data_IF_174334163359
#
_entry.id   IF_174334163359
#
_cell.length_a   1.000
_cell.length_b   1.000
_cell.length_c   1.000
_cell.angle_alpha   90.00
_cell.angle_beta   90.00
_cell.angle_gamma   90.00
#
_symmetry.space_group_name_H-M   'P 1'
#
loop_
_entity.id
_entity.type
_entity.pdbx_description
1 polymer ?
#
# COMPACT_ATOMS: atom_id res chain seq x y z
N UNK A 1 -15.18 -20.68 82.64
CA UNK A 1 -14.92 -19.29 81.87
C UNK A 1 -14.10 -19.57 80.81
N UNK A 2 -14.82 -19.77 79.66
CA UNK A 2 -14.24 -20.41 77.95
C UNK A 2 -14.40 -18.91 77.63
N UNK A 3 -12.89 -18.32 76.95
CA UNK A 3 -12.61 -17.42 75.91
C UNK A 3 -12.97 -18.09 74.63
N UNK A 4 -13.90 -17.54 74.09
CA UNK A 4 -13.26 -17.91 72.25
C UNK A 4 -12.91 -16.82 71.82
N UNK A 5 -11.86 -17.24 71.09
CA UNK A 5 -11.15 -16.68 69.91
C UNK A 5 -11.56 -16.72 68.80
N UNK A 6 -11.61 -15.23 68.19
CA UNK A 6 -12.85 -15.19 66.46
C UNK A 6 -11.29 -15.82 65.26
N UNK A 7 -11.39 -16.60 64.61
CA UNK A 7 -10.37 -16.57 63.46
C UNK A 7 -10.72 -15.41 62.57
N UNK A 8 -9.60 -14.74 61.90
CA UNK A 8 -9.79 -13.76 60.75
C UNK A 8 -9.39 -14.73 59.78
N UNK A 9 -10.05 -14.75 58.62
CA UNK A 9 -10.13 -15.45 57.41
C UNK A 9 -9.55 -14.06 56.40
N UNK A 10 -8.01 -14.44 56.12
CA UNK A 10 -7.35 -13.67 55.26
C UNK A 10 -8.01 -13.52 53.60
N UNK A 11 -8.93 -13.18 52.89
CA UNK A 11 -9.24 -13.33 51.38
C UNK A 11 -8.44 -12.82 50.60
N UNK A 12 -7.29 -13.70 49.98
CA UNK A 12 -6.58 -13.51 49.01
C UNK A 12 -7.33 -13.18 47.79
N UNK A 13 -7.61 -12.11 47.42
CA UNK A 13 -7.57 -11.22 46.41
C UNK A 13 -6.59 -11.61 45.01
N UNK A 14 -6.78 -12.41 44.05
CA UNK A 14 -6.00 -12.92 43.14
C UNK A 14 -6.33 -11.91 42.16
N UNK A 15 -5.56 -11.17 41.76
CA UNK A 15 -5.74 -10.18 40.39
C UNK A 15 -5.29 -10.39 39.57
N UNK A 16 -6.02 -11.11 38.83
CA UNK A 16 -5.68 -11.76 37.47
C UNK A 16 -5.52 -11.04 35.85
N UNK A 17 -4.15 -10.38 36.05
CA UNK A 17 -3.67 -9.48 35.02
C UNK A 17 -3.86 -10.12 33.93
N UNK A 18 -5.03 -9.59 33.13
CA UNK A 18 -5.02 -10.23 31.82
C UNK A 18 -4.16 -9.38 30.53
N UNK A 19 -2.90 -10.38 29.99
CA UNK A 19 -2.18 -10.19 29.15
C UNK A 19 -2.85 -9.91 28.17
N UNK A 20 -3.22 -8.95 27.67
CA UNK A 20 -3.45 -9.02 26.40
C UNK A 20 -2.39 -9.41 25.35
N UNK A 21 -2.38 -9.81 23.80
CA UNK A 21 -1.92 -10.02 23.11
C UNK A 21 -0.98 -8.44 22.95
N UNK A 22 0.57 -8.68 23.11
CA UNK A 22 1.46 -7.98 22.69
C UNK A 22 1.36 -8.05 21.31
N UNK A 23 1.04 -7.51 20.07
CA UNK A 23 1.22 -6.93 18.72
C UNK A 23 2.95 -6.44 18.77
N UNK A 24 3.63 -7.79 18.66
CA UNK A 24 5.16 -7.28 18.11
C UNK A 24 5.11 -6.18 17.48
N UNK A 25 5.89 -4.88 17.55
CA UNK A 25 6.51 -4.39 16.56
C UNK A 25 6.95 -4.60 15.43
N UNK A 26 6.07 -4.63 14.09
CA UNK A 26 6.52 -4.89 12.79
C UNK A 26 7.56 -3.83 12.03
N UNK A 27 9.06 -4.36 11.98
CA UNK A 27 9.79 -3.34 10.62
C UNK A 27 10.29 -4.34 9.91
N UNK A 28 9.95 -4.00 8.72
CA UNK A 28 10.66 -4.56 7.49
C UNK A 28 11.16 -3.75 6.34
N UNK A 29 11.81 -4.09 5.67
CA UNK A 29 12.17 -3.10 4.12
C UNK A 29 12.12 -4.22 3.17
N UNK A 30 11.60 -4.03 2.10
CA UNK A 30 11.39 -4.68 0.52
C UNK A 30 11.57 -3.79 -0.35
N UNK A 31 13.02 -4.77 -1.24
CA UNK A 31 13.41 -3.34 -1.98
C UNK A 31 13.08 -4.12 -3.64
N UNK A 32 12.39 -3.14 -4.94
CA UNK A 32 11.86 -3.42 -5.84
C UNK A 32 12.55 -3.17 -6.92
N UNK A 33 12.85 -4.09 -7.92
CA UNK A 33 12.84 -3.51 -9.46
C UNK A 33 12.36 -3.18 -9.94
N UNK A 34 12.02 -2.34 -11.08
CA UNK A 34 10.92 -1.66 -11.87
C UNK A 34 11.50 -1.85 -13.84
N UNK A 35 11.20 -2.76 -14.16
CA UNK A 35 10.99 -3.08 -15.99
C UNK A 35 9.70 -2.16 -16.66
N UNK A 36 10.28 -1.91 -17.69
CA UNK A 36 9.14 -1.45 -18.66
C UNK A 36 9.87 -2.28 -20.30
N UNK A 37 9.03 -3.46 -20.68
CA UNK A 37 9.36 -4.28 -22.03
C UNK A 37 10.75 -4.90 -21.25
N UNK A 38 11.10 -5.27 -20.08
CA UNK A 38 11.66 -5.94 -19.77
C UNK A 38 13.62 -5.50 -19.75
N UNK A 39 13.22 -4.33 -19.55
CA UNK A 39 14.58 -2.85 -19.61
C UNK A 39 14.31 -2.52 -17.87
N UNK A 40 15.51 -2.58 -17.00
CA UNK A 40 15.25 -1.91 -15.85
C UNK A 40 15.18 -0.27 -15.73
N UNK A 41 14.26 -0.30 -15.30
CA UNK A 41 13.96 1.62 -15.89
C UNK A 41 13.96 2.22 -14.26
N UNK A 42 13.71 1.42 -13.23
CA UNK A 42 13.86 2.34 -11.73
C UNK A 42 13.45 1.05 -11.01
N UNK A 43 13.96 1.46 -9.38
CA UNK A 43 14.29 0.67 -8.61
C UNK A 43 13.66 1.40 -7.04
N UNK A 44 12.90 0.61 -6.23
CA UNK A 44 12.25 1.20 -5.00
C UNK A 44 12.21 0.56 -3.73
N UNK A 45 12.42 1.42 -2.93
CA UNK A 45 12.69 0.87 -1.44
C UNK A 45 11.49 0.87 -0.77
N UNK A 46 11.12 0.43 -0.27
CA UNK A 46 9.54 0.23 0.77
C UNK A 46 10.23 0.14 2.50
N UNK A 47 9.95 0.97 3.11
CA UNK A 47 9.89 0.14 4.74
C UNK A 47 8.58 0.92 5.69
N UNK A 48 8.23 -0.72 5.88
CA UNK A 48 6.67 -0.80 6.13
C UNK A 48 7.39 -0.71 8.62
N UNK A 49 7.15 0.44 8.85
CA UNK A 49 6.63 -0.58 10.62
C UNK A 49 5.34 -0.02 10.91
N UNK A 50 5.26 -0.96 11.36
CA UNK A 50 3.99 -0.83 12.72
C UNK A 50 3.71 -1.34 13.88
N UNK A 51 3.55 -0.21 14.87
CA UNK A 51 3.58 0.21 16.32
C UNK A 51 2.33 -0.60 17.02
N UNK A 52 1.71 -1.77 16.18
CA UNK A 52 0.44 -1.82 16.66
C UNK A 52 -0.88 -1.56 16.77
N UNK A 53 -0.97 -0.05 17.26
CA UNK A 53 -1.92 0.76 16.66
C UNK A 53 -1.49 1.82 15.48
N UNK A 54 -0.52 1.90 15.35
CA UNK A 54 -0.63 2.85 14.19
C UNK A 54 0.66 2.72 13.03
N UNK A 55 0.72 3.27 12.05
CA UNK A 55 1.87 2.35 10.77
C UNK A 55 2.49 3.54 10.11
N UNK A 56 3.94 3.25 9.40
CA UNK A 56 4.46 4.38 8.83
C UNK A 56 5.19 3.72 7.82
N UNK A 57 4.94 4.06 6.70
CA UNK A 57 5.12 3.33 5.14
C UNK A 57 6.43 5.05 4.55
N UNK A 58 7.27 4.18 4.61
CA UNK A 58 8.39 5.12 3.53
C UNK A 58 8.78 4.49 2.64
N UNK A 59 8.45 5.31 1.00
CA UNK A 59 9.17 4.61 0.09
C UNK A 59 9.75 6.06 -0.70
N UNK A 60 10.94 4.89 -1.21
CA UNK A 60 11.82 5.72 -1.86
C UNK A 60 12.39 5.09 -3.19
N UNK A 61 12.46 5.82 -4.10
CA UNK A 61 12.03 5.41 -5.59
C UNK A 61 13.26 5.83 -6.84
N UNK A 62 13.99 5.36 -7.49
CA UNK A 62 15.09 6.41 -7.89
C UNK A 62 14.88 5.72 -9.43
N UNK A 63 15.02 6.36 -10.87
CA UNK A 63 14.90 6.07 -12.05
C UNK A 63 16.45 5.57 -12.10
N UNK A 64 16.85 4.33 -12.69
CA UNK A 64 17.97 3.30 -12.82
C UNK A 64 18.58 2.96 -14.28
N UNK A 65 19.55 2.44 -14.40
CA UNK A 65 19.99 2.20 -15.82
C UNK A 65 19.83 2.81 -17.13
N UNK A 66 19.70 2.31 -17.78
CA UNK A 66 19.70 3.20 -19.70
C UNK A 66 18.41 4.27 -19.25
N UNK A 67 17.66 4.17 -18.40
CA UNK A 67 16.63 5.40 -18.48
C UNK A 67 16.95 6.42 -18.20
N UNK A 68 18.25 6.45 -17.45
CA UNK A 68 19.34 7.49 -16.97
C UNK A 68 19.58 8.56 -17.91
N UNK A 69 19.97 7.84 -18.88
CA UNK A 69 19.72 8.51 -20.33
C UNK A 69 19.15 9.65 -20.85
N UNK A 70 17.95 9.50 -20.83
CA UNK A 70 16.95 10.47 -20.93
C UNK A 70 15.97 10.76 -20.00
N UNK A 71 16.40 10.52 -18.87
CA UNK A 71 15.42 10.88 -17.94
C UNK A 71 15.94 10.65 -16.60
N UNK A 72 16.24 11.80 -15.56
CA UNK A 72 16.20 11.80 -14.15
C UNK A 72 15.41 12.31 -13.01
N UNK A 73 15.42 11.14 -12.01
CA UNK A 73 14.22 11.32 -11.14
C UNK A 73 14.26 10.21 -9.64
N UNK A 74 13.71 10.89 -8.65
CA UNK A 74 13.42 10.41 -7.47
C UNK A 74 12.15 10.31 -7.00
N UNK A 75 11.62 9.59 -6.35
CA UNK A 75 10.34 9.93 -5.82
C UNK A 75 10.53 9.55 -4.40
N UNK A 76 9.45 10.18 -3.33
CA UNK A 76 9.52 9.83 -1.99
C UNK A 76 8.18 9.99 -1.70
N UNK A 77 7.89 8.90 -0.98
CA UNK A 77 6.24 9.30 -0.80
C UNK A 77 6.37 8.37 1.16
N UNK A 78 5.35 9.06 1.36
CA UNK A 78 5.16 8.24 3.16
C UNK A 78 3.81 8.03 3.18
N UNK A 79 3.46 7.14 4.13
CA UNK A 79 1.65 6.91 4.45
C UNK A 79 1.56 6.85 5.88
N UNK A 80 1.14 7.40 6.48
CA UNK A 80 0.92 7.59 8.29
C UNK A 80 -0.35 7.18 8.31
N UNK A 81 -0.52 6.12 9.64
CA UNK A 81 -2.26 6.23 10.00
C UNK A 81 -2.47 4.72 11.21
N UNK A 82 -3.42 4.57 10.67
CA UNK A 82 -3.74 3.44 11.90
C UNK A 82 -3.69 1.97 11.36
N UNK A 83 -3.09 1.29 12.01
CA UNK A 83 -4.03 -0.33 11.79
C UNK A 83 -5.13 -0.67 12.28
N UNK A 84 -5.89 -1.03 11.78
CA UNK A 84 -7.15 -1.67 11.67
C UNK A 84 -7.37 -3.31 11.96
N UNK A 85 -8.29 -3.70 12.29
CA UNK A 85 -9.03 -5.12 12.07
C UNK A 85 -8.53 -5.31 10.27
N UNK A 86 -9.14 -4.27 9.56
CA UNK A 86 -9.34 -4.40 8.29
C UNK A 86 -8.19 -3.99 7.76
N UNK A 87 -6.98 -3.84 7.90
CA UNK A 87 -6.02 -3.35 7.51
C UNK A 87 -5.69 -2.06 7.60
N UNK A 88 -5.06 -1.60 7.01
CA UNK A 88 -4.22 0.08 7.31
C UNK A 88 -4.90 1.25 6.86
N UNK A 89 -5.17 2.24 7.90
CA UNK A 89 -6.15 3.19 7.59
C UNK A 89 -4.98 4.69 7.31
N UNK A 90 -5.52 5.23 5.98
CA UNK A 90 -4.42 6.39 6.36
C UNK A 90 -4.80 7.36 7.05
N UNK A 91 -3.77 8.25 8.00
CA UNK A 91 -4.03 9.72 8.69
C UNK A 91 -3.28 10.52 7.63
N UNK A 92 -2.57 10.72 6.87
CA UNK A 92 -1.52 10.95 6.37
C UNK A 92 -1.03 10.57 4.80
N UNK A 93 -0.86 11.43 3.62
CA UNK A 93 0.17 10.75 2.61
C UNK A 93 0.76 12.27 1.76
N UNK A 94 2.18 11.92 2.10
CA UNK A 94 2.88 12.86 1.26
C UNK A 94 3.46 11.77 0.07
N UNK A 95 4.16 13.15 -1.16
CA UNK A 95 4.63 12.73 -2.38
C UNK A 95 5.56 13.80 -2.32
N UNK A 96 6.82 13.47 -2.79
CA UNK A 96 7.77 14.81 -3.44
C UNK A 96 8.59 13.24 -4.92
N UNK A 97 8.15 14.52 -5.37
CA UNK A 97 9.14 13.95 -6.98
C UNK A 97 9.66 14.78 -7.24
N UNK A 98 11.16 14.33 -7.62
CA UNK A 98 11.96 15.78 -8.22
C UNK A 98 12.41 15.24 -10.05
N UNK A 99 12.27 15.34 -10.91
CA UNK A 99 12.16 15.19 -12.24
C UNK A 99 12.80 15.83 -13.35
N UNK A 100 14.16 15.27 -13.72
CA UNK A 100 14.35 17.04 -14.81
C UNK A 100 14.57 17.98 -14.16
N UNK A 101 14.63 18.37 -12.87
CA UNK A 101 15.04 19.61 -12.42
C UNK A 101 13.95 20.03 -11.86
N UNK A 102 12.89 19.56 -12.06
CA UNK A 102 11.41 19.96 -11.05
C UNK A 102 11.08 19.44 -10.21
N UNK A 103 10.83 20.40 -9.12
CA UNK A 103 9.68 19.46 -8.22
C UNK A 103 8.50 19.12 -8.37
N UNK A 104 7.51 18.46 -7.50
CA UNK A 104 6.46 18.26 -7.54
C UNK A 104 5.93 17.52 -6.25
N UNK A 105 5.03 18.09 -5.97
CA UNK A 105 4.43 17.41 -4.12
C UNK A 105 2.76 17.52 -3.79
N UNK A 106 2.84 16.50 -3.44
CA UNK A 106 1.42 15.84 -2.83
C UNK A 106 1.28 15.41 -1.10
N UNK A 107 0.30 16.62 -0.82
CA UNK A 107 0.38 16.38 0.34
C UNK A 107 -1.31 16.14 0.19
N UNK A 108 -1.41 15.12 1.26
CA UNK A 108 -3.15 15.06 1.80
C UNK A 108 -3.36 14.35 3.10
N UNK A 109 -4.53 14.90 3.74
CA UNK A 109 -4.85 14.77 5.50
C UNK A 109 -6.60 13.64 5.16
N UNK A 110 -5.89 12.41 6.12
CA UNK A 110 -7.63 11.99 6.47
C UNK A 110 -8.13 11.51 7.51
N UNK A 111 -9.08 11.86 7.86
CA UNK A 111 -9.98 11.84 9.17
C UNK A 111 -10.80 10.35 8.64
N UNK A 112 -10.74 9.28 9.23
CA UNK A 112 -11.91 7.84 9.57
C UNK A 112 -11.87 8.04 7.70
N UNK A 113 -11.25 7.85 7.41
CA UNK A 113 -11.58 7.62 6.00
C UNK A 113 -11.49 8.45 4.72
N UNK A 114 -12.01 9.78 5.50
CA UNK A 114 -12.15 10.53 4.62
C UNK A 114 -10.72 12.01 4.64
N UNK A 115 -10.84 12.74 2.91
CA UNK A 115 -9.78 14.00 2.52
C UNK A 115 -10.51 15.00 3.33
N UNK A 116 -9.74 15.18 4.08
CA UNK A 116 -9.60 16.53 5.20
C UNK A 116 -9.39 17.97 4.66
N UNK A 117 -7.61 17.51 3.69
CA UNK A 117 -7.45 18.35 3.28
C UNK A 117 -6.27 18.06 2.31
N UNK A 118 -6.16 18.28 1.29
CA UNK A 118 -5.09 17.95 -0.16
C UNK A 118 -4.51 19.52 -0.41
N UNK A 119 -3.19 19.30 -0.78
CA UNK A 119 -2.35 20.78 -1.68
C UNK A 119 -1.64 19.63 -2.50
N UNK A 120 -1.45 20.07 -4.16
CA UNK A 120 -0.64 20.00 -4.67
C UNK A 120 0.18 21.13 -5.24
N UNK A 121 1.72 20.93 -5.33
CA UNK A 121 2.71 22.04 -5.73
C UNK A 121 3.45 21.37 -6.68
N UNK A 122 3.77 22.22 -8.03
CA UNK A 122 2.86 23.33 -8.07
C UNK A 122 1.46 22.94 -8.62
N UNK A 123 0.50 23.84 -8.38
CA UNK A 123 -0.90 23.36 -8.90
C UNK A 123 -1.22 22.70 -10.35
N UNK A 124 -1.52 21.69 -10.59
CA UNK A 124 -2.94 21.49 -11.55
C UNK A 124 -3.39 22.77 -12.17
N UNK A 125 -2.83 23.45 -12.90
CA UNK A 125 -3.50 24.87 -14.00
C UNK A 125 -4.23 23.95 -15.22
N UNK A 126 -3.53 23.33 -15.82
CA UNK A 126 -4.38 22.65 -17.01
C UNK A 126 -5.95 21.83 -16.78
N UNK A 127 -6.76 21.92 -16.49
CA UNK A 127 -8.27 20.93 -16.42
C UNK A 127 -8.83 21.02 -17.88
N UNK A 128 -8.47 21.37 -18.75
CA UNK A 128 -9.06 20.74 -19.89
C UNK A 128 -8.87 19.08 -20.01
N UNK A 129 -10.58 18.85 -20.26
CA UNK A 129 -10.54 17.23 -20.54
C UNK A 129 -9.95 16.56 -19.31
N UNK A 130 -9.70 17.08 -18.45
CA UNK A 130 -10.08 16.18 -16.73
C UNK A 130 -11.12 16.27 -15.90
N UNK A 131 -11.09 15.03 -15.31
CA UNK A 131 -12.64 14.84 -14.81
C UNK A 131 -12.66 15.72 -13.26
N UNK A 132 -13.66 16.48 -13.09
CA UNK A 132 -13.61 16.95 -12.21
C UNK A 132 -13.75 16.25 -10.78
N UNK A 133 -13.01 16.95 -9.55
CA UNK A 133 -13.10 15.96 -8.52
C UNK A 133 -14.32 16.46 -7.81
N UNK A 134 -15.08 15.49 -7.27
CA UNK A 134 -15.97 16.14 -6.79
C UNK A 134 -16.26 15.80 -4.82
N UNK A 135 -16.73 16.37 -4.22
CA UNK A 135 -16.80 16.26 -2.71
C UNK A 135 -16.83 15.09 -1.98
N UNK A 136 -17.99 14.44 -2.51
CA UNK A 136 -18.64 13.17 -2.37
C UNK A 136 -17.60 11.61 -2.53
N UNK A 137 -16.80 11.89 -3.41
CA UNK A 137 -16.01 11.10 -4.26
C UNK A 137 -14.86 11.05 -3.14
N UNK A 138 -14.33 11.70 -1.91
CA UNK A 138 -13.29 12.01 -1.19
C UNK A 138 -13.56 11.25 0.26
N UNK A 139 -14.76 10.41 0.44
CA UNK A 139 -15.48 9.76 1.42
C UNK A 139 -14.83 7.93 1.24
N UNK A 140 -14.21 7.66 2.33
CA UNK A 140 -14.44 6.14 2.32
C UNK A 140 -12.87 5.76 1.64
N UNK A 141 -11.89 6.54 1.35
CA UNK A 141 -10.83 6.46 1.06
C UNK A 141 -9.58 5.96 1.37
N UNK A 142 -8.48 5.50 0.88
CA UNK A 142 -7.10 5.28 1.49
C UNK A 142 -6.44 6.24 0.44
N UNK A 143 -4.75 6.15 0.92
CA UNK A 143 -4.00 6.72 -0.19
C UNK A 143 -3.55 5.25 -0.92
N UNK A 144 -2.48 5.33 -2.32
CA UNK A 144 -2.23 4.74 -2.96
C UNK A 144 -0.85 3.78 -2.04
N UNK A 145 -0.29 3.95 -1.11
CA UNK A 145 0.56 3.16 -0.63
C UNK A 145 -0.16 2.09 0.68
N UNK A 146 -0.52 2.93 1.44
CA UNK A 146 -1.53 1.62 2.23
C UNK A 146 -2.59 0.56 1.69
N UNK A 147 -3.12 1.19 0.47
CA UNK A 147 -3.90 0.20 -0.04
C UNK A 147 -3.64 -1.22 -0.78
N UNK A 148 -2.20 -1.05 -0.39
CA UNK A 148 -1.40 -2.07 -1.22
C UNK A 148 -0.78 -3.13 -0.31
N UNK A 149 -0.71 -2.45 1.06
CA UNK A 149 -0.29 -3.47 2.25
C UNK A 149 -1.56 -4.14 2.54
N UNK A 150 -1.41 -5.16 2.36
CA UNK A 150 -2.63 -5.77 2.65
C UNK A 150 -2.28 -7.04 4.09
N UNK A 151 -3.93 -7.05 5.20
CA UNK A 151 -3.60 -7.13 6.14
C UNK A 151 -4.58 -8.79 6.38
N UNK A 152 -4.14 -9.78 6.67
CA UNK A 152 -5.08 -10.81 6.85
C UNK A 152 -4.75 -12.14 7.46
N UNK A 153 -5.03 -13.25 8.17
CA UNK A 153 -4.95 -14.31 8.43
C UNK A 153 -4.07 -15.27 7.71
N UNK A 154 -4.61 -15.56 6.67
CA UNK A 154 -3.66 -16.45 5.77
C UNK A 154 -3.43 -15.88 4.61
N UNK A 155 -2.37 -16.28 4.01
CA UNK A 155 -2.02 -16.03 2.09
C UNK A 155 -3.03 -17.31 1.69
N UNK A 156 -4.10 -16.81 1.40
CA UNK A 156 -5.49 -17.41 -0.04
C UNK A 156 -6.19 -16.64 -0.03
N UNK A 157 -6.98 -17.28 -1.25
CA UNK A 157 -7.80 -16.53 -2.18
C UNK A 157 -8.59 -15.27 -1.35
N UNK A 158 -8.82 -14.88 -0.11
CA UNK A 158 -9.65 -13.99 0.52
C UNK A 158 -8.72 -12.48 0.49
N UNK A 159 -7.37 -12.71 0.14
CA UNK A 159 -6.78 -12.01 0.30
C UNK A 159 -7.05 -10.84 -1.10
N UNK A 160 -7.73 -11.86 -2.41
CA UNK A 160 -8.10 -10.69 -3.23
C UNK A 160 -9.62 -10.56 -3.57
N UNK A 161 -10.37 -10.93 -2.36
CA UNK A 161 -11.95 -10.22 -2.43
C UNK A 161 -11.61 -9.14 -1.82
N UNK A 162 -10.59 -8.31 -1.96
CA UNK A 162 -10.66 -6.53 -1.59
C UNK A 162 -11.21 -5.70 -2.71
N UNK A 163 -11.79 -4.26 -2.12
CA UNK A 163 -12.15 -3.18 -3.11
C UNK A 163 -11.47 -2.12 -2.26
N UNK A 164 -10.53 -1.77 -3.38
CA UNK A 164 -9.50 -0.07 -2.94
C UNK A 164 -10.49 1.02 -3.35
N UNK A 165 -10.91 1.65 -2.58
CA UNK A 165 -10.82 3.12 -2.80
C UNK A 165 -9.85 4.27 -2.47
N UNK A 166 -9.31 5.25 -3.37
CA UNK A 166 -7.93 5.26 -3.34
C UNK A 166 -7.98 6.82 -3.67
N UNK A 167 -7.61 8.05 -3.05
CA UNK A 167 -7.29 9.19 -3.32
C UNK A 167 -5.69 9.30 -3.35
N UNK A 168 -5.29 9.65 -4.68
CA UNK A 168 -3.99 10.54 -4.60
C UNK A 168 -3.44 11.44 -4.15
N UNK A 169 -4.74 12.82 -4.02
CA UNK A 169 -4.28 13.94 -3.89
C UNK A 169 -4.11 14.26 -5.75
N UNK A 170 -4.56 13.35 -6.77
CA UNK A 170 -4.36 14.04 -8.00
C UNK A 170 -5.48 13.15 -8.44
N UNK A 171 -5.56 11.92 -8.45
CA UNK A 171 -6.96 11.39 -8.82
C UNK A 171 -7.39 10.63 -8.35
N UNK A 172 -8.46 10.06 -8.09
CA UNK A 172 -9.40 9.44 -7.64
C UNK A 172 -10.30 8.17 -8.30
N UNK A 173 -9.59 6.65 -7.74
CA UNK A 173 -10.39 5.71 -8.47
C UNK A 173 -10.08 4.24 -7.79
N UNK A 174 -10.92 3.56 -8.01
CA UNK A 174 -11.34 2.15 -7.32
C UNK A 174 -10.29 0.93 -7.97
N UNK A 175 -9.62 0.21 -7.10
CA UNK A 175 -9.53 -1.15 -7.70
C UNK A 175 -10.34 -2.32 -7.12
N UNK A 176 -10.87 -3.13 -7.77
CA UNK A 176 -11.95 -4.49 -7.55
C UNK A 176 -10.52 -5.67 -7.85
N UNK A 177 -9.66 -6.15 -6.31
CA UNK A 177 -9.42 -7.40 -6.46
C UNK A 177 -10.20 -8.55 -6.47
N UNK A 178 -9.76 -9.75 -7.66
CA UNK A 178 -10.71 -10.53 -8.21
C UNK A 178 -9.14 -12.07 -7.70
N UNK A 179 -9.94 -13.12 -7.04
CA UNK A 179 -8.93 -14.34 -6.75
C UNK A 179 -8.64 -14.72 -8.15
N UNK A 180 -7.33 -15.16 -8.96
CA UNK A 180 -6.82 -15.96 -10.11
C UNK A 180 -6.44 -17.04 -10.27
N UNK A 181 -5.69 -17.26 -9.10
CA UNK A 181 -4.75 -18.40 -8.46
C UNK A 181 -3.92 -18.34 -7.78
N UNK A 182 -3.42 -19.77 -6.88
CA UNK A 182 -2.50 -19.93 -6.08
C UNK A 182 -1.52 -20.32 -6.74
N UNK A 183 -0.06 -19.75 -6.47
CA UNK A 183 0.96 -20.03 -7.24
C UNK A 183 2.56 -19.65 -6.42
N UNK A 184 3.54 -19.79 -6.96
CA UNK A 184 4.68 -20.00 -6.63
C UNK A 184 5.71 -19.51 -6.69
N UNK A 185 6.59 -18.47 -6.11
CA UNK A 185 7.29 -17.62 -6.34
C UNK A 185 8.95 -19.11 -5.91
N UNK A 186 9.29 -19.15 -7.52
CA UNK A 186 10.44 -20.24 -7.40
C UNK A 186 12.05 -19.60 -8.35
N UNK A 187 11.92 -18.04 -8.04
CA UNK A 187 13.37 -17.99 -8.43
C UNK A 187 14.15 -17.18 -7.35
N UNK A 188 15.56 -17.74 -7.83
CA UNK A 188 16.76 -17.47 -6.41
C UNK A 188 16.93 -15.51 -6.44
N UNK A 189 16.36 -15.25 -7.81
CA UNK A 189 16.77 -13.83 -7.80
C UNK A 189 16.01 -12.96 -7.49
N UNK A 190 14.62 -13.46 -6.52
CA UNK A 190 13.52 -12.50 -6.05
C UNK A 190 13.85 -12.57 -4.23
N UNK A 191 13.40 -11.62 -4.10
CA UNK A 191 13.52 -11.78 -2.21
C UNK A 191 12.48 -12.72 -1.84
N UNK A 192 11.47 -12.91 -1.90
CA UNK A 192 10.85 -14.14 -1.92
C UNK A 192 11.10 -15.67 -2.58
N UNK A 193 10.79 -16.55 -1.79
CA UNK A 193 10.62 -17.62 -2.42
C UNK A 193 9.57 -18.62 -1.40
N UNK A 194 8.30 -18.92 -2.28
CA UNK A 194 7.35 -19.74 -1.32
C UNK A 194 6.23 -19.45 -2.14
N UNK A 195 4.65 -19.90 -1.45
CA UNK A 195 3.56 -19.80 -1.85
C UNK A 195 3.26 -17.98 -2.01
N UNK A 196 2.53 -17.48 -3.35
CA UNK A 196 2.07 -16.66 -3.40
C UNK A 196 0.36 -16.71 -3.91
N UNK A 197 -0.58 -15.70 -3.73
CA UNK A 197 -1.37 -15.34 -4.34
C UNK A 197 -1.82 -14.70 -5.27
N UNK A 198 -2.11 -14.95 -6.65
CA UNK A 198 -2.34 -13.90 -7.71
C UNK A 198 -3.87 -13.67 -7.34
N UNK A 199 -3.67 -12.22 -7.64
CA UNK A 199 -4.92 -11.71 -8.02
C UNK A 199 -5.11 -10.92 -9.48
N UNK A 200 -6.48 -10.44 -9.77
CA UNK A 200 -6.51 -9.99 -11.03
C UNK A 200 -6.84 -8.56 -10.79
N UNK A 201 -6.79 -7.28 -10.90
CA UNK A 201 -7.21 -6.12 -10.54
C UNK A 201 -7.77 -5.52 -11.33
N UNK A 202 -8.69 -5.14 -11.46
CA UNK A 202 -10.18 -4.08 -12.10
C UNK A 202 -9.50 -2.74 -11.46
N UNK A 203 -9.44 -1.42 -13.15
CA UNK A 203 -8.99 -0.23 -12.45
C UNK A 203 -10.01 0.52 -12.69
N UNK A 204 -10.77 1.43 -12.08
CA UNK A 204 -12.11 2.10 -12.56
C UNK A 204 -11.57 3.29 -11.97
N UNK A 205 -10.97 4.07 -12.97
CA UNK A 205 -10.88 5.81 -12.65
C UNK A 205 -12.37 6.46 -12.56
N UNK A 206 -12.06 7.09 -11.19
CA UNK A 206 -13.47 7.50 -11.11
C UNK A 206 -13.38 9.82 -11.43
N UNK A 207 -12.30 10.03 -11.01
CA UNK A 207 -12.23 11.77 -11.52
C UNK A 207 -10.47 11.84 -10.97
N UNK A 208 -10.52 13.32 -11.41
CA UNK A 208 -8.56 13.38 -11.33
C UNK A 208 -7.80 13.14 -12.46
N UNK A 209 -8.56 12.26 -13.39
CA UNK A 209 -7.36 11.65 -14.67
C UNK A 209 -7.97 12.60 -15.83
N UNK A 210 -7.46 12.49 -16.63
CA UNK A 210 -7.64 13.07 -18.13
C UNK A 210 -8.28 12.52 -18.90
N UNK A 211 -9.43 12.26 -19.63
CA UNK A 211 -10.43 11.60 -20.26
C UNK A 211 -9.42 10.94 -21.68
N UNK A 212 -8.29 12.13 -22.09
CA UNK A 212 -7.35 11.66 -23.35
C UNK A 212 -6.11 11.15 -22.56
N UNK A 213 -6.03 10.55 -21.26
CA UNK A 213 -5.14 10.03 -21.32
C UNK A 213 -5.20 8.24 -21.74
N UNK A 214 -3.65 8.06 -22.34
CA UNK A 214 -4.08 6.62 -22.92
C UNK A 214 -3.42 5.51 -21.98
N UNK A 215 -2.82 5.81 -20.79
CA UNK A 215 -2.63 5.01 -19.61
C UNK A 215 -3.73 4.66 -19.29
N UNK A 216 -4.76 5.45 -18.85
CA UNK A 216 -5.53 5.49 -18.01
C UNK A 216 -6.87 4.88 -18.62
N UNK A 217 -6.63 5.03 -20.27
CA UNK A 217 -7.88 4.36 -20.60
C UNK A 217 -7.76 2.82 -20.49
N UNK A 218 -6.17 2.44 -21.04
CA UNK A 218 -5.54 1.45 -21.02
C UNK A 218 -5.36 0.59 -19.96
N UNK A 219 -5.32 0.86 -18.78
CA UNK A 219 -5.95 0.09 -17.18
C UNK A 219 -6.77 -0.34 -17.25
N UNK A 220 -7.84 0.66 -17.98
CA UNK A 220 -9.53 0.57 -17.20
C UNK A 220 -9.75 -0.95 -18.37
N UNK A 221 -9.52 -1.22 -19.15
CA UNK A 221 -9.49 -2.30 -19.62
C UNK A 221 -8.92 -3.77 -19.15
N UNK A 222 -9.95 -4.87 -19.45
CA UNK A 222 -10.02 -5.85 -18.32
C UNK A 222 -8.56 -6.41 -18.48
N UNK A 223 -8.26 -7.28 -17.46
CA UNK A 223 -6.98 -8.34 -17.55
C UNK A 223 -5.72 -7.80 -17.50
N UNK A 224 -5.34 -6.23 -17.43
CA UNK A 224 -4.40 -5.34 -17.14
C UNK A 224 -3.63 -5.17 -16.18
N UNK A 225 -3.90 -5.83 -15.11
CA UNK A 225 -3.19 -5.40 -13.75
C UNK A 225 -3.29 -6.71 -13.10
N UNK A 226 -2.34 -7.36 -12.61
CA UNK A 226 -1.65 -8.73 -11.98
C UNK A 226 -1.04 -7.94 -11.12
N UNK A 227 -1.21 -8.78 -9.70
CA UNK A 227 -0.64 -8.89 -8.47
C UNK A 227 -0.32 -9.93 -7.91
N UNK A 228 1.06 -10.38 -7.70
CA UNK A 228 0.89 -11.50 -6.78
C UNK A 228 1.46 -11.06 -5.34
N UNK A 229 0.57 -11.40 -4.36
CA UNK A 229 1.43 -10.91 -2.74
C UNK A 229 2.22 -12.56 -2.24
N UNK A 230 3.15 -12.11 -1.74
CA UNK A 230 3.95 -12.74 -0.72
C UNK A 230 3.79 -11.96 0.77
N UNK A 231 4.20 -13.31 1.33
CA UNK A 231 3.80 -12.87 3.31
C UNK A 231 4.79 -12.25 3.47
N UNK A 232 4.77 -10.90 4.88
CA UNK A 232 5.48 -10.09 4.91
C UNK A 232 6.00 -11.20 6.22
N UNK A 233 6.83 -11.91 5.96
CA UNK A 233 7.49 -12.66 7.29
C UNK A 233 6.11 -13.71 8.43
N UNK A 234 6.34 -13.74 9.70
CA UNK A 234 5.32 -13.72 10.17
C UNK A 234 4.29 -12.59 10.86
N UNK A 235 4.28 -11.58 10.44
CA UNK A 235 4.08 -10.48 10.73
C UNK A 235 2.35 -10.23 10.21
N UNK A 236 1.73 -11.53 9.79
CA UNK A 236 -0.42 -11.18 9.44
C UNK A 236 -0.36 -9.93 8.13
N UNK A 237 0.87 -9.45 7.13
CA UNK A 237 0.76 -8.11 6.37
C UNK A 237 1.27 -9.58 5.41
N UNK A 238 0.76 -8.94 4.03
CA UNK A 238 1.00 -9.09 2.84
C UNK A 238 1.60 -8.44 1.90
N UNK A 239 2.37 -8.04 1.08
CA UNK A 239 2.89 -7.42 0.03
C UNK A 239 2.88 -7.38 -1.60
N UNK A 240 2.79 -6.68 -2.21
CA UNK A 240 3.19 -7.46 -3.77
C UNK A 240 4.40 -7.58 -3.38
N UNK A 241 4.21 -8.90 -3.97
CA UNK A 241 5.66 -9.82 -4.89
C UNK A 241 6.14 -9.51 -6.15
N UNK A 242 5.48 -9.49 -6.98
CA UNK A 242 5.34 -8.96 -7.93
C UNK A 242 4.12 -8.13 -8.86
N UNK A 243 4.31 -6.97 -9.72
CA UNK A 243 3.23 -5.97 -10.27
C UNK A 243 3.63 -6.35 -11.79
N UNK A 244 2.08 -6.49 -12.38
CA UNK A 244 2.46 -6.58 -13.73
C UNK A 244 1.20 -5.63 -14.12
N UNK A 245 2.13 -4.48 -15.20
CA UNK A 245 0.86 -3.61 -15.84
C UNK A 245 0.96 -3.79 -17.32
N UNK A 246 -0.04 -4.18 -18.32
CA UNK A 246 0.44 -4.63 -19.53
C UNK A 246 -0.24 -2.83 -20.18
N UNK A 247 0.66 -2.38 -20.64
CA UNK A 247 0.40 -0.89 -20.74
C UNK A 247 0.63 -1.03 -22.49
N UNK A 248 -0.02 0.18 -23.33
CA UNK A 248 0.20 0.65 -24.64
C UNK A 248 1.70 0.96 -24.89
N UNK A 249 2.46 1.28 -24.17
CA UNK A 249 4.04 1.06 -24.43
C UNK A 249 4.77 0.11 -23.97
N UNK A 250 4.26 -1.61 -23.66
CA UNK A 250 4.59 -2.78 -22.86
C UNK A 250 4.45 -3.08 -21.73
N UNK A 251 4.88 -3.94 -21.51
CA UNK A 251 4.37 -4.67 -20.22
C UNK A 251 5.60 -3.74 -19.17
N UNK A 252 4.76 -3.22 -17.91
CA UNK A 252 5.28 -2.83 -16.63
C UNK A 252 5.45 -3.63 -16.25
N UNK A 253 6.28 -4.07 -15.04
CA UNK A 253 6.41 -4.81 -14.21
C UNK A 253 7.09 -4.58 -13.25
N UNK A 254 7.21 -5.07 -11.85
CA UNK A 254 7.65 -4.64 -10.40
C UNK A 254 7.65 -5.70 -10.13
N UNK A 255 9.00 -6.32 -9.55
CA UNK A 255 9.39 -7.73 -8.73
C UNK A 255 9.83 -6.76 -7.08
N UNK A 256 9.71 -7.67 -6.34
CA UNK A 256 10.74 -7.78 -4.88
C UNK A 256 12.33 -8.58 -5.30
N UNK A 257 12.83 -7.77 -5.10
CA UNK A 257 14.44 -8.45 -5.20
C UNK A 257 14.77 -8.73 -3.76
N UNK A 258 14.67 -7.72 -2.71
CA UNK A 258 15.28 -7.94 -0.95
C UNK A 258 13.94 -8.10 -0.33
N UNK A 259 13.85 -8.60 0.71
CA UNK A 259 13.41 -8.55 1.82
C UNK A 259 13.93 -8.64 2.84
N UNK A 260 13.86 -7.80 4.14
CA UNK A 260 14.99 -7.87 5.37
C UNK A 260 13.51 -7.11 6.96
#
# INVERSE_FOLDING_TARGET
MSRLLPALSAAAVMVLGGFGPAFADTAATATYVINLGGTIIATAKIKLTDSGSTYDIALDANITGLAQLVASGIAKAESTGAVTSDGLRSTGFNLLTHANGADFTVKVQYAAGNVTAFVIDPPIINNIDRVPIERKQLTGVNDMIAAFVLRGGKLDKSLCDYHAQIFTGIERFDLDFKYAKDDVATSLRTGYQGPVVLCHVDYKPISGHYTTSELTNSLAQDDRILIWYAPLHDSGYFIPYRVLLTTSMGDLSMVLTALE
#
